data_IF_058973821891
#
_entry.id   IF_058973821891
#
_cell.length_a   1.000
_cell.length_b   1.000
_cell.length_c   1.000
_cell.angle_alpha   90.00
_cell.angle_beta   90.00
_cell.angle_gamma   90.00
#
_symmetry.space_group_name_H-M   'P 1'
#
loop_
_entity.id
_entity.type
_entity.pdbx_description
1 polymer ?
#
# COMPACT_ATOMS: atom_id res chain seq x y z
N UNK A 1 8.44 9.43 3.74
CA UNK A 1 7.56 10.35 5.02
C UNK A 1 6.42 11.14 4.21
N UNK A 2 5.90 10.36 5.26
CA UNK A 2 3.88 10.80 4.34
C UNK A 2 3.64 11.98 4.91
N UNK A 3 2.76 12.84 3.95
CA UNK A 3 1.72 14.11 3.58
C UNK A 3 1.38 14.48 4.32
N UNK A 4 1.54 15.90 5.26
CA UNK A 4 1.05 16.25 6.33
C UNK A 4 -0.44 16.33 5.69
N UNK A 5 -1.29 15.57 6.42
CA UNK A 5 -2.34 15.46 5.91
C UNK A 5 -3.69 14.97 6.84
N UNK A 6 -4.70 15.69 7.78
CA UNK A 6 -5.62 15.42 8.64
C UNK A 6 -5.87 13.26 8.57
N UNK A 7 -5.39 12.88 8.96
CA UNK A 7 -5.78 11.15 8.57
C UNK A 7 -5.60 10.61 10.06
N UNK A 8 -6.73 9.97 10.39
CA UNK A 8 -7.24 9.83 11.93
C UNK A 8 -7.10 8.06 11.49
N UNK A 9 -6.80 7.03 10.69
CA UNK A 9 -6.52 5.93 10.18
C UNK A 9 -5.65 5.07 9.24
N UNK A 10 -4.81 4.81 9.68
CA UNK A 10 -3.90 4.00 8.86
C UNK A 10 -4.52 2.71 8.09
N UNK A 11 -4.33 2.28 6.87
CA UNK A 11 -4.75 1.20 6.33
C UNK A 11 -3.92 0.02 6.99
N UNK A 12 -4.36 -1.11 7.01
CA UNK A 12 -3.31 -2.47 7.17
C UNK A 12 -2.03 -2.83 6.11
N UNK A 13 -2.41 -2.12 5.15
CA UNK A 13 -0.92 -1.93 3.73
C UNK A 13 0.24 -1.11 4.50
N UNK A 14 -1.06 0.55 4.27
CA UNK A 14 -0.22 1.38 5.15
C UNK A 14 0.89 0.98 6.34
N UNK A 15 0.40 0.53 7.22
CA UNK A 15 0.89 0.32 8.39
C UNK A 15 1.83 -0.89 8.18
N UNK A 16 1.88 -1.91 7.38
CA UNK A 16 2.41 -2.90 7.17
C UNK A 16 3.98 -2.65 6.51
N UNK A 17 3.59 -1.45 5.05
CA UNK A 17 4.60 -0.67 4.86
C UNK A 17 5.65 0.53 5.45
N UNK A 18 5.20 0.83 6.71
CA UNK A 18 5.81 1.61 7.39
C UNK A 18 6.46 0.49 8.49
N UNK A 19 5.72 -0.73 8.68
CA UNK A 19 6.88 -1.31 9.81
C UNK A 19 8.10 -1.80 8.84
N UNK A 20 8.23 -2.20 8.00
CA UNK A 20 8.77 -2.84 6.92
C UNK A 20 9.60 -1.77 6.06
N UNK A 21 9.50 -0.28 6.80
CA UNK A 21 10.46 0.83 6.42
C UNK A 21 10.47 1.22 5.01
N UNK A 22 9.25 0.74 4.46
CA UNK A 22 9.19 1.11 2.51
C UNK A 22 8.45 2.59 2.69
N UNK A 23 9.26 3.10 1.68
CA UNK A 23 8.21 4.28 0.73
C UNK A 23 7.12 3.88 -0.30
N UNK A 24 5.97 4.28 -0.74
CA UNK A 24 4.90 3.79 -1.54
C UNK A 24 5.54 3.61 -2.79
N UNK A 25 6.35 4.43 -3.30
CA UNK A 25 7.68 4.00 -4.21
C UNK A 25 8.23 2.51 -4.06
N UNK A 26 8.64 2.72 -3.52
CA UNK A 26 9.40 1.13 -2.88
C UNK A 26 8.91 -0.45 -2.83
N UNK A 27 7.14 0.04 -2.20
CA UNK A 27 6.74 -0.78 -1.91
C UNK A 27 5.78 -1.57 -3.74
N UNK A 28 5.64 0.04 -4.04
CA UNK A 28 4.77 -0.28 -5.47
C UNK A 28 5.55 -0.77 -6.68
N UNK A 29 7.15 -0.25 -6.58
CA UNK A 29 8.12 -1.26 -7.66
C UNK A 29 8.20 -2.81 -7.16
N UNK A 30 8.44 -2.83 -5.67
CA UNK A 30 8.45 -4.21 -5.30
C UNK A 30 7.17 -5.17 -5.55
N UNK A 31 5.59 -4.51 -6.02
CA UNK A 31 4.58 -5.42 -5.70
C UNK A 31 4.01 -5.30 -7.62
N UNK A 32 5.04 -4.31 -8.03
CA UNK A 32 5.00 -4.34 -9.68
C UNK A 32 3.46 -3.78 -9.88
N UNK A 33 2.93 -2.76 -9.32
CA UNK A 33 1.61 -1.39 -9.68
C UNK A 33 2.49 -0.59 -10.00
N UNK A 34 1.51 0.13 -10.14
CA UNK A 34 1.54 2.10 -9.94
C UNK A 34 1.49 2.56 -8.99
N UNK A 35 2.06 3.59 -8.62
CA UNK A 35 2.44 4.46 -7.08
C UNK A 35 1.00 4.82 -7.06
N UNK A 36 0.38 5.45 -8.44
CA UNK A 36 -1.33 5.96 -7.98
C UNK A 36 -2.35 4.58 -7.54
N UNK A 37 -1.88 3.65 -8.08
CA UNK A 37 -2.14 2.52 -7.63
C UNK A 37 -2.46 2.20 -6.14
N UNK A 38 -1.45 1.77 -5.65
CA UNK A 38 -1.00 2.07 -4.19
C UNK A 38 -1.79 2.76 -3.21
N UNK A 39 -1.35 4.67 -3.77
CA UNK A 39 -2.01 5.50 -3.23
C UNK A 39 -3.34 5.36 -2.91
N UNK A 40 -4.56 4.86 -4.00
CA UNK A 40 -5.13 5.24 -3.51
C UNK A 40 -6.06 3.69 -3.17
N UNK A 41 -5.21 2.64 -3.04
CA UNK A 41 -5.60 1.56 -1.69
C UNK A 41 -5.80 2.09 -0.95
N UNK A 42 -4.10 2.56 -0.20
CA UNK A 42 -4.04 3.03 1.54
C UNK A 42 -4.61 4.28 1.53
N UNK A 43 -5.24 5.12 0.56
CA UNK A 43 -6.44 6.19 0.91
C UNK A 43 -7.95 5.73 1.02
N UNK A 44 -8.20 4.64 0.83
CA UNK A 44 -9.18 3.89 0.72
C UNK A 44 -9.98 4.68 -0.62
N UNK A 45 -9.77 4.88 -1.52
CA UNK A 45 -10.28 5.75 -2.97
C UNK A 45 -10.77 4.93 -3.50
N UNK A 46 -10.09 3.33 -3.57
CA UNK A 46 -10.80 2.39 -4.71
C UNK A 46 -11.48 1.71 -3.88
N UNK A 47 -12.85 1.51 -4.91
CA UNK A 47 -13.74 0.88 -5.06
C UNK A 47 -13.88 -0.78 -4.53
N UNK A 48 -12.70 -1.53 -5.59
CA UNK A 48 -12.47 -2.69 -5.60
C UNK A 48 -11.36 -2.91 -6.15
N UNK A 49 -10.01 -2.95 -5.51
CA UNK A 49 -8.94 -3.29 -5.67
C UNK A 49 -9.04 -4.80 -6.14
N UNK A 50 -7.62 -5.18 -7.41
CA UNK A 50 -7.84 -6.64 -8.04
C UNK A 50 -7.25 -7.35 -6.73
N UNK A 51 -7.62 -8.63 -6.90
CA UNK A 51 -7.56 -9.54 -6.10
C UNK A 51 -5.74 -9.94 -6.36
N UNK A 52 -5.00 -9.81 -7.64
CA UNK A 52 -3.40 -10.15 -8.26
C UNK A 52 -2.79 -8.35 -7.65
N UNK A 53 -3.51 -7.47 -7.69
CA UNK A 53 -2.53 -6.62 -7.15
C UNK A 53 -2.76 -6.57 -5.20
N UNK A 54 -3.52 -6.87 -4.88
CA UNK A 54 -3.63 -7.64 -2.77
C UNK A 54 -2.36 -8.47 -3.38
N UNK A 55 -2.74 -8.87 -4.14
CA UNK A 55 -1.56 -10.89 -3.34
C UNK A 55 -0.15 -9.93 -3.94
N UNK A 56 0.16 -9.16 -5.05
CA UNK A 56 1.46 -8.61 -5.18
C UNK A 56 1.85 -7.87 -3.99
N UNK A 57 0.96 -6.91 -3.08
CA UNK A 57 1.17 -6.36 -2.25
C UNK A 57 1.56 -7.16 -1.12
N UNK A 58 1.20 -8.48 -0.66
CA UNK A 58 1.04 -9.19 0.62
C UNK A 58 2.62 -9.60 0.54
N UNK A 59 2.68 -10.14 -0.54
CA UNK A 59 4.03 -10.95 -1.20
C UNK A 59 5.04 -10.00 -1.05
N UNK A 60 4.53 -8.84 -1.81
CA UNK A 60 5.95 -7.41 -1.94
C UNK A 60 6.20 -6.73 0.34
N UNK A 61 5.20 -7.38 0.86
CA UNK A 61 5.14 -6.87 2.30
C UNK A 61 5.86 -8.06 3.16
N UNK A 62 5.77 -9.57 2.26
CA UNK A 62 5.85 -10.69 3.34
C UNK A 62 5.19 -11.15 4.11
N UNK A 63 3.66 -10.67 3.67
CA UNK A 63 2.43 -10.99 4.57
C UNK A 63 1.22 -11.72 3.73
N UNK A 64 1.00 -12.59 4.86
CA UNK A 64 -0.10 -13.69 4.06
C UNK A 64 -1.35 -12.98 3.90
N UNK A 65 -2.16 -13.21 2.22
CA UNK A 65 -3.03 -12.64 2.17
C UNK A 65 -5.00 -13.31 2.90
#
# INVERSE_FOLDING_TARGET
MPPPGNRTQLTRIETLRLEASLTQAQLAEKAAISIRTLQRIEHKDTQNPTIRSLANIAIALGAEL
#
